data_IF_206300012456
#
_entry.id   IF_206300012456
#
_cell.length_a   1.000
_cell.length_b   1.000
_cell.length_c   1.000
_cell.angle_alpha   90.00
_cell.angle_beta   90.00
_cell.angle_gamma   90.00
#
_symmetry.space_group_name_H-M   'P 1'
#
loop_
_entity.id
_entity.type
_entity.pdbx_description
1 polymer ?
#
# COMPACT_ATOMS: atom_id res chain seq x y z
N UNK A 1 23.85 14.74 17.02
CA UNK A 1 22.34 13.97 17.12
C UNK A 1 22.40 12.99 15.89
N UNK A 2 22.29 11.71 16.65
CA UNK A 2 22.41 10.21 16.20
C UNK A 2 20.97 10.09 15.77
N UNK A 3 20.44 10.19 15.40
CA UNK A 3 19.07 9.95 14.79
C UNK A 3 18.57 8.68 13.52
N UNK A 4 18.32 7.45 13.41
CA UNK A 4 18.50 6.99 12.42
C UNK A 4 17.28 6.01 12.78
N UNK A 5 16.38 5.88 11.58
CA UNK A 5 15.28 5.29 11.17
C UNK A 5 15.16 3.60 11.75
N UNK A 6 13.94 3.03 12.28
CA UNK A 6 14.56 1.52 12.31
C UNK A 6 14.53 1.02 11.02
N UNK A 7 15.21 -0.20 11.17
CA UNK A 7 15.99 -1.17 10.20
C UNK A 7 15.04 -1.79 9.59
N UNK A 8 13.56 -1.69 9.15
CA UNK A 8 12.62 -2.43 8.71
C UNK A 8 11.93 -1.00 7.99
N UNK A 9 12.36 -0.04 8.33
CA UNK A 9 11.62 1.73 7.69
C UNK A 9 12.35 1.99 6.62
N UNK A 10 12.38 2.59 5.56
CA UNK A 10 12.64 3.43 4.84
C UNK A 10 12.21 4.72 4.15
N UNK A 11 12.73 5.95 3.68
CA UNK A 11 12.06 6.79 2.96
C UNK A 11 12.01 7.17 1.37
N UNK A 12 11.14 7.73 1.03
CA UNK A 12 11.54 8.19 -0.30
C UNK A 12 11.14 9.68 -0.08
N UNK A 13 12.08 10.71 -0.63
CA UNK A 13 11.87 12.02 -0.86
C UNK A 13 10.96 12.39 -2.34
N UNK A 14 9.50 12.65 -2.63
CA UNK A 14 8.86 12.98 -3.60
C UNK A 14 8.49 14.47 -3.58
N UNK A 15 8.00 15.08 -4.74
CA UNK A 15 7.50 16.06 -5.06
C UNK A 15 6.28 15.77 -5.74
N UNK A 16 5.14 16.06 -4.43
CA UNK A 16 3.44 15.66 -4.80
C UNK A 16 2.78 17.07 -5.11
N UNK A 17 1.92 17.67 -6.30
CA UNK A 17 1.14 18.84 -6.53
C UNK A 17 1.99 19.75 -6.14
N UNK A 18 3.41 19.63 -6.09
CA UNK A 18 4.23 21.07 -5.77
C UNK A 18 5.03 20.92 -4.79
N UNK A 19 4.46 20.02 -3.66
CA UNK A 19 4.91 19.99 -2.40
C UNK A 19 6.40 18.93 -2.25
N UNK A 20 6.79 19.45 -1.50
CA UNK A 20 8.13 17.94 -1.18
C UNK A 20 7.48 17.11 -0.37
N UNK A 21 7.19 15.73 -0.32
CA UNK A 21 6.72 14.51 0.58
C UNK A 21 7.60 13.38 0.44
N UNK A 22 7.94 13.09 1.84
CA UNK A 22 8.60 12.23 2.79
C UNK A 22 8.03 11.29 3.01
N UNK A 23 8.08 10.08 1.70
CA UNK A 23 7.05 9.04 2.09
C UNK A 23 8.18 7.83 2.71
N UNK A 24 7.02 7.33 3.93
CA UNK A 24 7.70 6.44 5.14
C UNK A 24 7.38 5.07 4.33
N UNK A 25 7.90 3.74 4.40
CA UNK A 25 7.31 3.03 4.05
C UNK A 25 8.30 1.44 5.06
N UNK A 26 7.37 0.55 5.31
CA UNK A 26 7.81 -0.68 5.99
C UNK A 26 8.28 -1.73 5.06
N UNK A 27 8.88 -2.29 5.24
CA UNK A 27 9.11 -3.76 4.27
C UNK A 27 8.15 -4.97 4.33
N UNK A 28 7.73 -4.72 5.54
CA UNK A 28 6.27 -5.93 5.28
C UNK A 28 5.11 -5.40 5.27
N UNK A 29 4.44 -4.20 5.70
CA UNK A 29 3.61 -3.03 5.83
C UNK A 29 3.26 -2.39 4.13
N UNK A 30 4.53 -1.86 3.50
CA UNK A 30 3.91 -1.19 2.83
C UNK A 30 4.01 0.17 3.52
N UNK A 31 3.65 1.45 2.73
CA UNK A 31 3.21 2.77 2.87
C UNK A 31 2.52 2.75 4.53
N UNK A 32 3.53 2.92 5.37
CA UNK A 32 3.54 4.04 7.00
C UNK A 32 2.71 5.18 7.47
N UNK A 33 3.09 5.86 6.28
CA UNK A 33 2.68 7.89 6.74
C UNK A 33 3.71 8.30 5.34
N UNK A 34 3.60 9.51 6.11
CA UNK A 34 4.02 10.54 5.21
C UNK A 34 4.46 12.18 5.96
N UNK A 35 5.19 12.98 5.52
CA UNK A 35 5.53 14.11 5.85
C UNK A 35 5.30 15.11 4.79
N UNK A 36 4.37 15.84 4.81
CA UNK A 36 4.21 17.13 3.80
C UNK A 36 5.02 18.42 4.10
N UNK A 37 5.62 18.91 3.44
CA UNK A 37 6.49 20.27 3.42
C UNK A 37 5.59 21.14 2.72
N UNK A 38 4.98 22.31 3.49
CA UNK A 38 4.39 23.32 2.97
C UNK A 38 4.92 24.57 3.66
N UNK A 39 4.97 25.46 2.36
CA UNK A 39 5.59 26.81 2.29
C UNK A 39 4.17 27.50 3.08
N UNK A 40 4.79 28.43 4.17
CA UNK A 40 4.05 29.70 4.71
C UNK A 40 4.19 30.68 3.55
N UNK A 41 3.56 32.26 3.64
CA UNK A 41 3.17 33.33 3.16
C UNK A 41 4.48 33.95 3.67
N UNK A 42 5.01 33.94 4.67
CA UNK A 42 5.99 34.31 5.58
C UNK A 42 7.57 33.69 5.18
N UNK A 43 7.07 32.34 4.08
CA UNK A 43 8.82 32.24 4.18
C UNK A 43 9.14 30.78 5.04
N UNK A 44 8.05 30.57 6.33
CA UNK A 44 8.11 29.76 7.27
C UNK A 44 7.77 28.58 6.66
N UNK A 45 7.74 26.98 7.59
CA UNK A 45 7.30 26.22 6.82
C UNK A 45 6.28 25.42 7.49
N UNK A 46 5.17 24.94 7.27
CA UNK A 46 4.48 23.66 7.71
C UNK A 46 4.71 21.96 7.82
N UNK A 47 4.72 21.34 8.41
CA UNK A 47 5.03 20.52 8.28
C UNK A 47 4.08 19.52 8.87
N UNK A 48 3.49 18.46 7.91
CA UNK A 48 1.66 17.77 8.24
C UNK A 48 2.15 16.54 8.19
N UNK A 49 1.67 15.62 8.83
CA UNK A 49 1.74 14.03 8.97
C UNK A 49 0.87 13.62 8.76
N UNK A 50 1.22 12.16 7.80
CA UNK A 50 -0.62 11.81 7.32
C UNK A 50 -0.15 10.16 7.46
N UNK A 51 -1.25 9.53 8.05
CA UNK A 51 -1.08 8.16 7.84
C UNK A 51 -2.28 7.53 6.28
N UNK A 52 -1.47 6.68 5.66
CA UNK A 52 -1.88 6.18 4.52
C UNK A 52 -3.86 5.56 4.87
N UNK A 53 -4.84 6.16 4.46
CA UNK A 53 -6.06 5.88 4.54
C UNK A 53 -6.35 4.49 4.29
N UNK A 54 -7.19 4.06 5.20
CA UNK A 54 -7.73 2.40 4.44
C UNK A 54 -8.87 2.39 6.25
N UNK A 55 -9.69 1.21 5.83
CA UNK A 55 -9.62 0.63 7.27
C UNK A 55 -8.94 -0.96 7.17
N UNK A 56 -7.90 -1.35 6.37
CA UNK A 56 -6.80 -2.52 6.30
C UNK A 56 -6.64 -2.75 7.70
N UNK A 57 -6.68 -4.56 7.79
CA UNK A 57 -6.24 -5.31 9.37
C UNK A 57 -4.97 -4.41 9.65
N UNK A 58 -4.37 -3.89 8.82
CA UNK A 58 -2.76 -3.34 9.50
C UNK A 58 -2.89 -1.86 9.82
N UNK A 59 -4.06 -1.24 9.66
CA UNK A 59 -4.00 0.15 9.95
C UNK A 59 -3.36 0.09 11.63
N UNK A 60 -3.19 -0.10 12.38
CA UNK A 60 -3.16 0.33 14.05
C UNK A 60 -1.52 -0.13 14.22
N UNK A 61 -1.21 -1.49 13.18
CA UNK A 61 0.16 -1.55 13.32
C UNK A 61 1.02 -0.46 12.58
N UNK A 62 0.41 0.34 11.35
CA UNK A 62 1.33 1.08 10.63
C UNK A 62 1.53 3.02 11.58
N UNK A 63 -0.02 2.92 12.32
CA UNK A 63 0.19 4.30 13.53
C UNK A 63 1.01 3.56 14.84
N UNK A 64 1.46 2.64 15.17
CA UNK A 64 1.73 2.42 16.33
C UNK A 64 3.59 2.76 15.79
N UNK A 65 3.83 2.40 14.75
CA UNK A 65 4.94 2.70 13.51
C UNK A 65 5.60 3.87 13.55
N UNK A 66 4.18 4.59 13.19
CA UNK A 66 4.79 5.56 11.64
C UNK A 66 4.42 7.14 13.33
N UNK A 67 3.57 7.18 14.02
CA UNK A 67 3.16 8.11 14.75
C UNK A 67 4.17 8.64 15.52
N UNK A 68 5.14 7.69 16.63
CA UNK A 68 6.29 8.24 17.29
C UNK A 68 7.41 9.00 16.58
N UNK A 69 7.55 7.74 15.32
CA UNK A 69 8.45 8.22 14.46
C UNK A 69 8.81 9.61 13.96
N UNK A 70 7.42 9.94 13.52
CA UNK A 70 7.18 11.19 12.60
C UNK A 70 7.24 12.17 14.14
N UNK A 71 6.72 12.18 15.53
CA UNK A 71 6.95 13.09 16.46
C UNK A 71 8.24 13.31 16.74
N UNK A 72 9.30 12.35 17.04
CA UNK A 72 10.79 12.31 17.10
C UNK A 72 11.25 13.13 15.62
N UNK A 73 10.96 13.11 14.55
CA UNK A 73 11.45 13.76 13.84
C UNK A 73 11.11 15.20 13.44
N UNK A 74 9.70 15.34 13.78
CA UNK A 74 9.60 17.27 14.02
C UNK A 74 10.03 17.69 15.40
N UNK A 75 10.15 16.49 16.61
CA UNK A 75 11.21 17.71 17.49
C UNK A 75 12.28 17.86 17.23
N UNK A 76 12.98 16.60 15.98
CA UNK A 76 14.46 17.19 15.91
C UNK A 76 14.18 17.79 14.65
N UNK A 77 13.49 18.20 13.62
CA UNK A 77 12.84 19.66 12.89
C UNK A 77 13.09 21.02 14.00
N UNK A 78 12.41 21.02 15.04
CA UNK A 78 12.12 21.94 15.95
C UNK A 78 13.08 22.43 16.83
N UNK A 79 14.46 21.16 16.87
CA UNK A 79 15.71 22.14 17.47
C UNK A 79 16.63 22.32 16.29
N UNK A 80 16.48 22.00 15.19
CA UNK A 80 17.42 22.24 14.28
C UNK A 80 16.99 23.91 13.70
N UNK A 81 15.57 23.84 13.03
CA UNK A 81 14.88 25.08 12.58
C UNK A 81 14.41 26.20 13.27
N UNK A 82 14.26 26.05 14.38
CA UNK A 82 13.37 26.51 15.49
C UNK A 82 12.17 26.46 15.47
N UNK A 83 10.56 27.24 16.14
CA UNK A 83 9.68 27.09 16.08
C UNK A 83 9.35 28.25 15.44
N UNK A 84 8.35 27.95 14.05
CA UNK A 84 7.58 29.23 13.62
C UNK A 84 6.77 29.98 14.34
N UNK A 85 7.28 31.06 13.69
CA UNK A 85 6.66 32.36 13.97
C UNK A 85 4.90 33.08 13.49
N UNK A 86 4.68 32.25 12.32
CA UNK A 86 3.42 32.43 11.35
C UNK A 86 1.89 32.28 12.57
N UNK A 87 1.65 33.49 12.31
CA UNK A 87 0.08 33.85 13.05
C UNK A 87 -0.81 33.29 12.56
N UNK A 88 -1.01 33.44 11.06
CA UNK A 88 -1.95 33.09 10.01
C UNK A 88 -3.12 31.93 10.12
N UNK A 89 -3.58 31.84 9.15
CA UNK A 89 -4.78 30.52 9.10
C UNK A 89 -3.62 29.64 8.41
N UNK A 90 -3.46 28.31 8.81
CA UNK A 90 -2.33 27.62 8.13
C UNK A 90 -2.94 26.86 6.95
N UNK A 91 -2.07 26.73 5.96
CA UNK A 91 -3.00 26.20 4.40
C UNK A 91 -3.47 24.87 4.42
N UNK A 92 -4.74 24.66 3.77
CA UNK A 92 -5.44 23.82 3.67
C UNK A 92 -4.42 22.28 3.47
N UNK A 93 -4.83 21.34 4.56
CA UNK A 93 -3.97 20.24 4.20
C UNK A 93 -3.51 19.68 2.39
N UNK A 94 -2.41 19.80 1.82
CA UNK A 94 -2.40 18.87 0.53
C UNK A 94 -3.27 17.87 0.05
N UNK A 95 -3.89 17.93 -0.82
CA UNK A 95 -4.19 16.53 -1.80
C UNK A 95 -2.96 15.82 -2.40
N UNK A 96 -2.19 14.87 -1.39
CA UNK A 96 -1.21 14.20 -1.96
C UNK A 96 -1.70 12.82 -2.44
N UNK A 97 -2.89 12.61 -3.00
CA UNK A 97 -3.59 11.38 -2.99
C UNK A 97 -3.16 11.05 -4.57
N UNK A 98 -2.68 9.87 -4.97
CA UNK A 98 -2.39 9.81 -6.68
C UNK A 98 -3.61 8.88 -6.77
N UNK A 99 -4.25 9.30 -8.07
CA UNK A 99 -5.47 8.43 -8.71
C UNK A 99 -4.56 6.97 -9.34
N UNK A 100 -4.81 5.91 -8.80
CA UNK A 100 -3.95 4.93 -9.58
C UNK A 100 -4.58 3.92 -9.70
N UNK A 101 -4.68 3.30 -11.14
CA UNK A 101 -5.55 2.83 -12.19
C UNK A 101 -5.70 1.15 -11.30
N UNK A 102 -5.98 0.63 -10.52
CA UNK A 102 -5.81 -1.06 -10.58
C UNK A 102 -6.59 -1.84 -11.00
N UNK A 103 -6.30 -2.46 -11.86
CA UNK A 103 -7.18 -3.27 -13.06
C UNK A 103 -7.25 -4.84 -11.91
N UNK A 104 -8.62 -5.22 -12.10
CA UNK A 104 -9.02 -6.63 -11.74
C UNK A 104 -10.04 -7.48 -12.75
N UNK A 105 -9.83 -8.68 -12.43
CA UNK A 105 -10.68 -9.68 -13.51
C UNK A 105 -11.22 -10.10 -12.39
N UNK A 106 -12.32 -10.76 -12.85
CA UNK A 106 -13.80 -11.20 -11.82
C UNK A 106 -14.29 -12.14 -12.55
N UNK A 107 -14.26 -13.49 -11.73
CA UNK A 107 -14.24 -14.66 -12.74
C UNK A 107 -15.47 -15.49 -12.26
N UNK A 108 -16.47 -15.39 -13.01
CA UNK A 108 -17.62 -16.10 -12.40
C UNK A 108 -17.89 -17.81 -12.22
N UNK A 109 -18.35 -18.49 -11.65
CA UNK A 109 -18.39 -19.80 -11.71
C UNK A 109 -19.53 -20.03 -12.97
N UNK A 110 -18.91 -20.84 -13.73
CA UNK A 110 -20.03 -21.46 -14.86
C UNK A 110 -21.25 -22.40 -14.47
N UNK A 111 -20.86 -23.17 -13.08
CA UNK A 111 -22.58 -23.74 -12.60
C UNK A 111 -23.64 -23.03 -12.50
N UNK A 112 -23.11 -21.51 -11.61
CA UNK A 112 -24.72 -20.87 -10.71
C UNK A 112 -24.10 -19.61 -11.28
N UNK A 113 -22.97 -19.35 -11.72
CA UNK A 113 -23.05 -17.12 -12.74
C UNK A 113 -22.78 -16.51 -11.48
N UNK A 114 -22.29 -16.91 -10.49
CA UNK A 114 -21.62 -15.95 -9.47
C UNK A 114 -20.55 -15.75 -9.28
N UNK A 115 -19.73 -14.74 -8.89
CA UNK A 115 -18.71 -14.36 -8.40
C UNK A 115 -18.14 -15.30 -7.57
N UNK A 116 -17.47 -16.16 -7.84
CA UNK A 116 -16.28 -16.86 -7.52
C UNK A 116 -14.56 -16.66 -7.14
N UNK A 117 -14.29 -16.11 -8.09
CA UNK A 117 -12.71 -15.73 -7.82
C UNK A 117 -12.78 -14.14 -7.96
N UNK A 118 -11.59 -13.72 -7.69
CA UNK A 118 -11.58 -11.84 -8.07
C UNK A 118 -10.28 -11.90 -8.29
N UNK A 119 -9.07 -12.11 -9.47
CA UNK A 119 -7.72 -11.24 -9.33
C UNK A 119 -7.12 -9.74 -9.23
N UNK A 120 -6.39 -9.54 -8.57
CA UNK A 120 -6.08 -7.89 -8.84
C UNK A 120 -4.69 -7.77 -9.05
N UNK A 121 -4.18 -6.59 -10.14
CA UNK A 121 -3.13 -6.97 -11.50
C UNK A 121 -2.93 -5.25 -11.09
N UNK A 122 -1.49 -5.03 -10.14
CA UNK A 122 -0.84 -4.01 -9.44
C UNK A 122 0.07 -3.71 -10.45
N UNK A 123 0.35 -2.48 -10.82
CA UNK A 123 0.77 -2.11 -12.31
C UNK A 123 2.94 -2.17 -11.55
N UNK A 124 2.98 -1.97 -10.47
CA UNK A 124 4.23 -1.57 -9.43
C UNK A 124 4.37 -3.12 -8.54
N UNK A 125 3.94 -4.15 -8.06
CA UNK A 125 4.01 -5.16 -7.01
C UNK A 125 5.32 -6.04 -7.45
N UNK A 126 5.81 -5.92 -6.48
CA UNK A 126 7.11 -6.74 -7.01
C UNK A 126 7.99 -7.66 -5.52
N UNK A 127 8.18 -6.84 -4.13
CA UNK A 127 8.17 -7.11 -2.88
C UNK A 127 6.54 -6.98 -2.26
N UNK A 128 7.40 -7.86 -0.87
CA UNK A 128 5.80 -7.65 -0.34
C UNK A 128 5.13 -6.50 0.56
N UNK A 129 6.18 -5.51 1.11
CA UNK A 129 5.71 -3.90 1.31
C UNK A 129 4.73 -3.29 -0.37
N UNK A 130 4.68 -3.42 -1.29
CA UNK A 130 3.89 -3.14 -2.23
C UNK A 130 2.64 -4.06 -2.15
N UNK A 131 2.72 -5.39 -2.27
CA UNK A 131 1.59 -6.18 -2.19
C UNK A 131 0.65 -5.56 -1.19
N UNK A 132 1.22 -4.97 0.10
CA UNK A 132 0.20 -4.54 1.03
C UNK A 132 0.19 -3.20 0.71
N UNK A 133 0.46 -2.54 0.21
CA UNK A 133 -0.33 -0.76 -0.23
C UNK A 133 -1.46 -1.50 -1.08
N UNK A 134 -1.44 -2.45 -2.28
CA UNK A 134 -2.72 -2.87 -2.79
C UNK A 134 -3.79 -3.40 -2.14
N UNK A 135 -3.39 -4.37 -1.45
CA UNK A 135 -4.28 -5.19 -0.19
C UNK A 135 -5.16 -3.87 0.59
N UNK A 136 -4.18 -3.00 1.16
CA UNK A 136 -4.81 -1.53 1.42
C UNK A 136 -6.27 -1.10 0.89
N UNK A 137 -5.50 -0.67 -0.45
CA UNK A 137 -6.12 0.45 -1.26
C UNK A 137 -7.07 -0.56 -1.77
N UNK A 138 -7.35 -1.95 -1.89
CA UNK A 138 -8.54 -2.80 -2.11
C UNK A 138 -9.11 -3.06 -1.62
N UNK A 139 -8.88 -2.62 0.19
CA UNK A 139 -9.72 -3.89 1.07
C UNK A 139 -10.72 -3.38 0.83
N UNK A 140 -11.39 -2.55 0.77
CA UNK A 140 -12.76 -1.93 0.83
C UNK A 140 -13.28 -2.56 -0.24
N UNK A 141 -13.30 -3.27 -1.26
CA UNK A 141 -13.85 -3.89 -2.71
C UNK A 141 -13.48 -5.12 -2.51
N UNK A 142 -12.89 -5.55 -1.92
CA UNK A 142 -12.47 -7.36 -1.94
C UNK A 142 -13.28 -7.77 -1.07
N UNK A 143 -13.29 -7.25 0.06
CA UNK A 143 -14.41 -7.17 1.48
C UNK A 143 -15.53 -7.02 0.98
N UNK A 144 -16.08 -6.48 0.17
CA UNK A 144 -17.85 -6.38 -0.49
C UNK A 144 -17.96 -7.41 -1.60
N UNK A 145 -16.81 -7.82 -2.31
CA UNK A 145 -17.24 -9.20 -3.49
C UNK A 145 -17.09 -10.22 -2.58
N UNK A 146 -16.68 -10.15 -1.30
CA UNK A 146 -16.53 -11.73 -0.39
C UNK A 146 -16.46 -12.81 -0.81
N UNK A 147 -15.35 -12.67 -1.81
CA UNK A 147 -14.84 -14.22 -2.28
C UNK A 147 -13.35 -13.94 -2.54
N UNK A 148 -13.04 -15.64 -2.89
CA UNK A 148 -11.27 -15.84 -2.92
C UNK A 148 -10.70 -15.01 -3.95
N UNK A 149 -10.07 -14.10 -3.22
CA UNK A 149 -9.11 -12.37 -4.01
C UNK A 149 -7.43 -12.67 -3.70
N UNK A 150 -7.17 -12.47 -4.70
CA UNK A 150 -5.45 -12.72 -4.98
C UNK A 150 -4.62 -11.23 -5.60
N UNK A 151 -3.63 -10.92 -5.13
CA UNK A 151 -3.37 -10.03 -6.06
C UNK A 151 -1.98 -10.64 -6.81
N UNK A 152 -1.80 -10.26 -8.00
CA UNK A 152 -0.55 -10.93 -8.72
C UNK A 152 0.22 -9.86 -8.96
N UNK A 153 1.55 -10.12 -9.25
CA UNK A 153 2.35 -8.81 -8.52
C UNK A 153 2.76 -8.81 -10.09
N UNK A 154 3.56 -7.99 -10.46
CA UNK A 154 4.56 -7.53 -11.68
C UNK A 154 6.18 -8.92 -11.63
N UNK A 155 5.65 -9.75 -12.79
CA UNK A 155 6.48 -11.01 -13.20
C UNK A 155 8.35 -10.42 -12.89
N UNK A 156 8.77 -11.35 -12.50
CA UNK A 156 10.26 -11.04 -11.86
C UNK A 156 11.25 -11.84 -12.73
N UNK A 157 11.93 -11.25 -13.49
CA UNK A 157 12.73 -11.75 -14.33
C UNK A 157 12.59 -12.15 -15.80
N UNK A 158 13.04 -12.62 -16.72
CA UNK A 158 12.76 -13.02 -18.13
C UNK A 158 11.52 -13.21 -18.31
N UNK A 159 11.04 -12.46 -19.06
CA UNK A 159 9.49 -12.61 -19.64
C UNK A 159 9.59 -13.95 -20.47
N UNK A 160 8.88 -15.14 -19.64
CA UNK A 160 8.87 -16.44 -20.72
C UNK A 160 7.17 -16.50 -20.75
N UNK A 161 6.53 -16.05 -21.16
CA UNK A 161 4.99 -15.97 -21.18
C UNK A 161 4.50 -16.47 -19.94
N UNK A 162 3.43 -17.69 -19.62
CA UNK A 162 2.63 -18.40 -18.65
C UNK A 162 3.94 -19.14 -17.87
N UNK A 163 4.93 -19.31 -18.25
CA UNK A 163 6.10 -19.91 -17.40
C UNK A 163 6.78 -18.49 -16.54
N UNK A 164 7.10 -17.15 -16.73
CA UNK A 164 7.44 -16.16 -15.75
C UNK A 164 6.86 -16.40 -14.69
N UNK A 165 7.90 -16.55 -13.74
CA UNK A 165 7.50 -16.74 -12.59
C UNK A 165 7.04 -15.01 -11.63
N UNK A 166 5.62 -15.21 -10.87
CA UNK A 166 5.60 -13.97 -10.10
C UNK A 166 5.04 -14.25 -8.38
N UNK A 167 4.96 -13.09 -8.15
CA UNK A 167 4.48 -12.96 -6.89
C UNK A 167 3.29 -13.05 -6.50
N UNK A 168 2.38 -13.82 -6.13
CA UNK A 168 1.17 -13.97 -5.92
C UNK A 168 0.76 -13.73 -4.49
N UNK A 169 -0.16 -12.79 -4.18
CA UNK A 169 -0.91 -12.97 -2.62
C UNK A 169 -2.19 -13.06 -2.24
N UNK A 170 -2.66 -14.04 -1.27
CA UNK A 170 -3.93 -14.30 -1.26
C UNK A 170 -4.46 -13.31 -0.04
N UNK A 171 -5.32 -12.61 -0.65
CA UNK A 171 -6.11 -11.59 0.36
C UNK A 171 -7.15 -11.20 1.14
N UNK A 172 -8.30 -12.55 0.78
CA UNK A 172 -9.37 -12.67 1.28
C UNK A 172 -9.79 -14.25 0.77
N UNK A 173 -10.74 -14.99 1.78
CA UNK A 173 -10.90 -14.31 3.00
C UNK A 173 -9.88 -13.83 3.80
N UNK A 174 -9.55 -15.03 3.88
CA UNK A 174 -8.23 -14.92 4.72
C UNK A 174 -6.76 -14.66 4.05
N UNK A 175 -5.61 -14.58 4.63
CA UNK A 175 -4.63 -13.41 4.34
C UNK A 175 -3.55 -14.99 4.43
N UNK A 176 -3.32 -15.08 3.39
CA UNK A 176 -2.04 -16.25 3.18
C UNK A 176 -0.37 -15.21 2.66
N UNK A 177 0.17 -16.18 2.94
CA UNK A 177 1.76 -15.91 2.13
C UNK A 177 1.99 -15.92 0.98
N UNK A 178 2.99 -14.77 1.05
CA UNK A 178 3.40 -14.25 -0.23
C UNK A 178 3.50 -15.49 -0.99
N UNK A 179 3.53 -16.43 -2.13
CA UNK A 179 3.76 -17.31 -2.83
C UNK A 179 4.98 -16.91 -4.32
N UNK A 180 5.74 -17.44 -4.30
CA UNK A 180 6.30 -17.31 -6.04
C UNK A 180 6.25 -18.73 -6.48
N UNK A 181 5.25 -18.38 -7.94
CA UNK A 181 5.06 -19.39 -8.31
C UNK A 181 4.66 -19.03 -10.43
N UNK A 182 4.32 -19.84 -11.22
CA UNK A 182 3.61 -19.19 -12.55
C UNK A 182 2.68 -19.45 -12.79
N UNK A 183 2.06 -18.45 -13.87
CA UNK A 183 1.06 -18.39 -14.26
C UNK A 183 0.12 -20.00 -14.27
N UNK A 184 0.52 -20.97 -15.01
CA UNK A 184 0.52 -22.21 -15.35
C UNK A 184 0.07 -22.79 -13.75
N UNK A 185 0.92 -23.10 -12.78
CA UNK A 185 0.60 -23.80 -11.27
C UNK A 185 -0.41 -23.01 -10.70
N UNK A 186 -0.46 -21.57 -10.84
CA UNK A 186 -1.51 -20.94 -10.16
C UNK A 186 -2.71 -21.63 -10.84
N UNK A 187 -3.17 -21.19 -12.19
CA UNK A 187 -4.10 -21.78 -12.91
C UNK A 187 -5.01 -23.05 -12.32
N UNK A 188 -4.01 -24.12 -12.03
CA UNK A 188 -4.61 -25.06 -11.22
C UNK A 188 -5.23 -25.48 -9.92
N UNK A 189 -4.22 -24.14 -9.15
CA UNK A 189 -5.12 -23.81 -8.09
C UNK A 189 -6.70 -23.66 -8.23
N UNK A 190 -6.75 -22.27 -9.02
CA UNK A 190 -7.51 -21.63 -9.65
C UNK A 190 -8.88 -22.40 -9.80
N UNK A 191 -8.83 -23.59 -10.30
CA UNK A 191 -9.26 -24.33 -11.30
C UNK A 191 -10.01 -25.25 -9.72
N UNK A 192 -9.43 -25.88 -8.90
CA UNK A 192 -9.73 -26.57 -7.80
C UNK A 192 -11.35 -24.95 -6.70
N UNK A 193 -10.64 -23.80 -6.70
CA UNK A 193 -11.39 -23.03 -6.23
C UNK A 193 -12.75 -22.91 -6.89
N UNK A 194 -12.41 -22.87 -7.98
CA UNK A 194 -14.13 -22.45 -8.72
C UNK A 194 -15.12 -24.05 -8.58
N UNK A 195 -13.94 -25.08 -8.71
CA UNK A 195 -14.87 -26.30 -8.36
C UNK A 195 -15.39 -26.54 -7.64
N UNK A 196 -14.67 -25.97 -6.37
CA UNK A 196 -15.45 -26.45 -4.89
C UNK A 196 -16.37 -25.21 -4.60
N UNK A 197 -16.53 -24.27 -5.39
CA UNK A 197 -17.54 -23.20 -5.26
C UNK A 197 -18.88 -23.01 -4.83
N UNK A 198 -19.67 -24.12 -5.76
CA UNK A 198 -20.87 -24.59 -5.51
C UNK A 198 -20.75 -25.65 -4.50
N UNK A 199 -19.82 -26.21 -4.27
CA UNK A 199 -20.02 -27.42 -3.22
C UNK A 199 -19.94 -27.49 -1.75
N UNK A 200 -19.93 -25.87 -1.59
CA UNK A 200 -19.55 -25.55 0.05
C UNK A 200 -21.15 -24.71 0.38
#
# INVERSE_FOLDING_TARGET
MNFSLPPDVSFQKTKINGYYTYIFRHTTLGEIGRIIVQPLPNGETNMVTEIPAGDDPNMEKRKAIFIPLSEEILGLMGKVAGKGTYKGKLPPRPNTSQNELVRNHQIPCEKCGQLAVVLIFPPHAIEKGHFEDYARKMYTQYRNWNVDTWIIGTPAGPRDGANTPTNILKVWPEKGELIHTTANEFNMHLLRVLDSHCSG
#
